data_IF_720400589161
#
_entry.id   IF_720400589161
#
_cell.length_a   1.000
_cell.length_b   1.000
_cell.length_c   1.000
_cell.angle_alpha   90.00
_cell.angle_beta   90.00
_cell.angle_gamma   90.00
#
_symmetry.space_group_name_H-M   'P 1'
#
loop_
_entity.id
_entity.type
_entity.pdbx_description
1 polymer ?
#
# COMPACT_ATOMS: atom_id res chain seq x y z
N UNK A 1 10.56 -1.70 0.76
CA UNK A 1 9.52 -0.37 0.52
C UNK A 1 9.22 -0.24 -0.69
N UNK A 2 7.63 0.07 0.06
CA UNK A 2 6.96 -0.34 -1.46
C UNK A 2 6.70 0.63 -2.45
N UNK A 3 6.01 0.24 -3.36
CA UNK A 3 6.20 1.11 -5.09
C UNK A 3 5.34 2.32 -4.80
N UNK A 4 5.94 3.23 -5.17
CA UNK A 4 5.46 4.95 -5.34
C UNK A 4 3.95 4.76 -6.41
N UNK A 5 2.87 5.36 -6.19
CA UNK A 5 1.98 5.66 -7.10
C UNK A 5 2.50 6.53 -7.81
N UNK A 6 2.59 6.47 -9.45
CA UNK A 6 2.86 7.16 -10.42
C UNK A 6 2.13 8.64 -10.30
N UNK A 7 0.82 8.36 -9.96
CA UNK A 7 0.06 10.02 -10.26
C UNK A 7 0.25 10.63 -9.09
N UNK A 8 0.74 9.78 -7.45
CA UNK A 8 0.87 10.11 -6.21
C UNK A 8 1.88 9.89 -5.60
N UNK A 9 2.82 10.67 -5.73
CA UNK A 9 4.53 10.04 -5.40
C UNK A 9 4.68 9.76 -3.76
N UNK A 10 3.86 10.50 -3.24
CA UNK A 10 3.47 10.43 -1.92
C UNK A 10 2.82 9.33 -1.44
N UNK A 11 2.09 8.27 -1.94
CA UNK A 11 1.20 7.33 -2.02
C UNK A 11 2.42 5.94 -2.22
N UNK A 12 2.21 4.86 -1.55
CA UNK A 12 2.81 4.00 -2.07
C UNK A 12 2.09 2.48 -1.88
N UNK A 13 2.46 1.86 -2.84
CA UNK A 13 1.46 0.57 -2.72
C UNK A 13 2.63 -0.74 -1.97
N UNK A 14 1.82 -1.57 -0.66
CA UNK A 14 2.58 -2.51 -0.59
C UNK A 14 1.92 -3.42 -0.99
N UNK A 15 2.26 -4.90 -1.37
CA UNK A 15 2.07 -6.01 -2.07
C UNK A 15 1.97 -6.51 -1.00
N UNK A 16 1.47 -7.75 -0.15
CA UNK A 16 1.59 -8.35 1.10
C UNK A 16 0.98 -9.91 0.06
N UNK A 17 1.85 -11.06 0.14
CA UNK A 17 1.88 -12.26 -0.42
C UNK A 17 1.67 -12.83 1.21
N UNK A 18 0.03 -12.94 1.05
CA UNK A 18 -0.60 -13.75 2.17
C UNK A 18 -1.79 -14.43 1.76
N UNK A 19 -1.97 -15.63 2.38
CA UNK A 19 -3.05 -17.09 1.75
C UNK A 19 -2.93 -17.41 0.39
N UNK A 20 -4.17 -17.43 -0.09
CA UNK A 20 -4.07 -17.76 -1.63
C UNK A 20 -3.98 -16.53 -2.72
N UNK A 21 -4.30 -15.51 -2.19
CA UNK A 21 -4.85 -14.31 -3.27
C UNK A 21 -3.72 -13.20 -2.85
N UNK A 22 -3.29 -12.78 -2.08
CA UNK A 22 -2.64 -11.40 -1.36
C UNK A 22 -3.55 -10.19 -1.17
N UNK A 23 -2.91 -9.69 -0.56
CA UNK A 23 -3.50 -7.84 -0.22
C UNK A 23 -2.66 -6.81 -0.84
N UNK A 24 -3.40 -5.90 -1.01
CA UNK A 24 -2.39 -4.68 -1.59
C UNK A 24 -2.84 -3.43 -0.49
N UNK A 25 -1.83 -3.03 0.24
CA UNK A 25 -2.18 -1.89 1.48
C UNK A 25 -1.41 -0.53 0.53
N UNK A 26 -2.62 0.84 0.43
CA UNK A 26 -2.13 1.60 0.09
C UNK A 26 -1.87 2.28 1.36
N UNK A 27 -0.49 2.73 1.48
CA UNK A 27 0.07 3.76 2.78
C UNK A 27 0.86 5.05 2.24
N UNK A 28 0.79 6.10 3.17
CA UNK A 28 1.88 6.89 2.89
C UNK A 28 3.01 7.04 4.44
N UNK A 29 4.12 7.87 4.37
CA UNK A 29 4.56 7.28 5.19
C UNK A 29 5.44 9.08 5.32
N UNK A 30 4.97 9.00 6.65
CA UNK A 30 5.46 10.56 7.27
C UNK A 30 6.70 10.52 8.05
N UNK A 31 7.81 10.79 7.55
CA UNK A 31 9.30 10.84 8.28
C UNK A 31 9.55 11.74 9.47
N UNK A 32 8.64 12.74 9.55
CA UNK A 32 8.65 14.20 10.18
C UNK A 32 7.91 13.35 11.73
N UNK A 33 7.00 12.67 11.36
CA UNK A 33 6.10 12.69 12.70
C UNK A 33 7.01 10.17 13.17
N UNK A 34 7.75 9.65 12.31
CA UNK A 34 8.00 8.27 12.24
C UNK A 34 6.68 7.48 12.15
N UNK A 35 5.61 8.14 11.41
CA UNK A 35 4.42 7.26 11.53
C UNK A 35 4.13 6.84 9.59
N UNK A 36 3.31 6.09 9.73
CA UNK A 36 3.02 5.09 8.53
C UNK A 36 1.07 5.31 8.63
N UNK A 37 0.48 6.04 7.81
CA UNK A 37 -0.74 6.01 7.49
C UNK A 37 -1.23 4.93 6.76
N UNK A 38 -1.59 4.23 7.07
CA UNK A 38 -2.33 2.90 6.42
C UNK A 38 -3.99 3.81 5.35
N UNK A 39 -3.85 3.68 4.38
CA UNK A 39 -5.13 4.49 4.01
C UNK A 39 -6.20 4.12 3.43
N UNK A 40 -5.90 2.35 3.03
CA UNK A 40 -6.87 1.06 2.61
C UNK A 40 -5.98 -0.12 2.58
N UNK A 41 -6.68 -1.06 2.34
CA UNK A 41 -6.37 -2.85 2.91
C UNK A 41 -7.59 -2.78 2.13
N UNK A 42 -6.92 -3.61 0.62
CA UNK A 42 -7.49 -4.52 0.00
C UNK A 42 -7.20 -5.63 -0.27
N UNK A 43 -7.80 -6.88 -0.57
CA UNK A 43 -7.68 -8.26 -0.93
C UNK A 43 -6.95 -8.01 -2.49
N UNK A 44 -6.16 -8.80 -3.04
CA UNK A 44 -5.63 -8.06 -4.45
C UNK A 44 -6.87 -8.20 -5.67
N UNK A 45 -7.67 -9.60 -5.13
CA UNK A 45 -8.72 -9.80 -6.30
C UNK A 45 -9.69 -8.27 -6.30
N UNK A 46 -9.33 -7.66 -5.17
CA UNK A 46 -10.62 -6.27 -5.28
C UNK A 46 -10.31 -5.20 -6.03
N UNK A 47 -8.20 -5.23 -5.79
CA UNK A 47 -7.71 -4.10 -6.10
C UNK A 47 -7.57 -4.68 -7.84
N UNK A 48 -7.98 -5.50 -8.37
CA UNK A 48 -8.04 -5.86 -10.05
C UNK A 48 -6.38 -6.27 -10.40
N UNK A 49 -6.51 -6.77 -9.47
CA UNK A 49 -4.47 -7.62 -10.04
C UNK A 49 -4.39 -8.56 -10.35
#
# INVERSE_FOLDING_TARGET
>A
MGRPLPDLPDLRELVIAFGESGYVVLYRHEPADDAVYILAFRHQREAGY
#
